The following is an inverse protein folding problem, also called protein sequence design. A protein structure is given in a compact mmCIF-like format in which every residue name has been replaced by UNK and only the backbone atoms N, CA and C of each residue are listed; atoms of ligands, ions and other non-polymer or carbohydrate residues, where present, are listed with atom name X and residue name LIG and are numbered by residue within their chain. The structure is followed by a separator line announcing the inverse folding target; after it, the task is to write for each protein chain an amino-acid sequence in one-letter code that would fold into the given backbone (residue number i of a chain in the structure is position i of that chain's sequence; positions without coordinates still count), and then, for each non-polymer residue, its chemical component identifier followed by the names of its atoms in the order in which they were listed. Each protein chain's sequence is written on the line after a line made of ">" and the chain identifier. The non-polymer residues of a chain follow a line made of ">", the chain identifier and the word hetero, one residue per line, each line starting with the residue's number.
data_IF_253645071830
#
_entry.id   IF_253645071830
#
_cell.length_a   1.000
_cell.length_b   1.000
_cell.length_c   1.000
_cell.angle_alpha   90.00
_cell.angle_beta   90.00
_cell.angle_gamma   90.00
#
_symmetry.space_group_name_H-M   'P 1'
#
loop_
_entity.id
_entity.type
_entity.pdbx_description
1 polymer ?
#
# COMPACT_ATOMS: atom_id res chain seq x y z
N UNK A 1 8.96 27.84 6.69
CA UNK A 1 9.76 26.30 6.70
C UNK A 1 10.36 26.04 6.91
N UNK A 2 11.57 25.47 8.07
CA UNK A 2 13.10 25.02 8.12
C UNK A 2 13.26 24.47 7.50
N UNK A 3 13.93 24.13 6.22
CA UNK A 3 14.49 22.88 5.97
C UNK A 3 16.21 23.01 6.17
N UNK A 4 16.37 21.75 6.21
CA UNK A 4 17.55 20.77 6.75
C UNK A 4 18.45 21.45 5.45
N UNK A 5 19.92 22.21 5.69
CA UNK A 5 20.69 22.04 4.84
C UNK A 5 22.36 22.22 5.34
N UNK A 6 22.90 21.35 4.21
CA UNK A 6 24.15 20.58 4.94
C UNK A 6 25.06 21.33 3.98
N UNK A 7 26.53 21.66 4.64
CA UNK A 7 27.51 21.90 3.64
C UNK A 7 28.65 20.77 3.37
N UNK A 8 29.25 20.91 2.24
CA UNK A 8 30.16 19.33 2.67
C UNK A 8 31.49 19.63 2.49
N UNK A 9 31.50 21.78 3.39
CA UNK A 9 32.82 22.33 3.47
C UNK A 9 32.69 21.57 4.91
N UNK A 10 31.24 21.53 5.67
CA UNK A 10 31.60 21.72 7.37
C UNK A 10 32.52 19.93 7.76
N UNK A 11 33.06 19.89 8.43
CA UNK A 11 33.57 19.19 9.20
C UNK A 11 32.90 18.15 9.86
N UNK A 12 31.91 18.17 9.86
CA UNK A 12 30.87 17.02 10.30
C UNK A 12 29.81 16.87 9.79
N UNK A 13 29.85 17.05 8.17
CA UNK A 13 29.00 17.23 6.69
C UNK A 13 28.94 15.50 6.97
N UNK A 14 29.59 15.03 6.82
CA UNK A 14 29.24 12.92 6.71
C UNK A 14 28.33 12.41 8.15
N UNK A 15 28.57 12.96 9.18
CA UNK A 15 27.81 12.48 10.21
C UNK A 15 25.92 13.55 10.06
N UNK A 16 26.26 15.01 9.96
CA UNK A 16 25.38 15.23 9.17
C UNK A 16 24.20 14.57 8.47
N UNK A 17 24.76 14.17 7.56
CA UNK A 17 24.15 13.39 6.25
C UNK A 17 23.97 11.96 6.41
N UNK A 18 24.90 10.92 7.80
CA UNK A 18 24.60 10.01 7.89
C UNK A 18 23.43 10.12 8.57
N UNK A 19 23.18 11.10 10.25
CA UNK A 19 22.33 11.28 10.41
C UNK A 19 20.63 11.72 9.88
N UNK A 20 20.72 12.48 9.00
CA UNK A 20 19.63 12.51 8.20
C UNK A 20 18.91 11.75 7.23
N UNK A 21 20.18 10.54 6.82
CA UNK A 21 20.04 9.30 6.10
C UNK A 21 19.52 8.21 7.01
N UNK A 22 19.67 8.54 8.11
CA UNK A 22 19.05 7.33 9.33
C UNK A 22 17.48 7.12 9.36
N UNK A 23 17.39 6.37 8.54
CA UNK A 23 15.83 6.21 8.84
C UNK A 23 15.58 5.37 9.66
N UNK A 24 15.35 6.00 10.92
CA UNK A 24 14.57 5.15 12.36
C UNK A 24 13.33 4.01 11.66
N UNK A 25 14.31 3.40 12.13
CA UNK A 25 12.82 1.62 11.93
C UNK A 25 12.68 1.74 13.02
N UNK A 26 12.22 2.29 13.62
CA UNK A 26 10.94 2.46 14.99
C UNK A 26 9.74 1.59 14.44
N UNK A 27 9.93 0.13 14.52
CA UNK A 27 9.22 -0.65 14.41
C UNK A 27 8.06 -0.66 15.34
N UNK A 28 7.08 0.20 15.01
CA UNK A 28 5.77 0.01 15.87
C UNK A 28 5.43 -1.32 16.75
N UNK A 29 5.74 -1.45 17.79
CA UNK A 29 5.42 -2.92 18.17
C UNK A 29 3.82 -3.08 18.47
N UNK A 30 3.04 -2.23 18.63
CA UNK A 30 2.30 -2.23 18.03
C UNK A 30 1.37 -2.48 16.82
N UNK A 31 1.91 -2.25 15.96
CA UNK A 31 1.92 -2.81 14.36
C UNK A 31 2.01 -4.06 14.63
N UNK A 32 3.84 -4.53 14.35
CA UNK A 32 4.56 -5.91 14.71
C UNK A 32 3.50 -6.77 15.22
N UNK A 33 2.86 -6.49 16.82
CA UNK A 33 1.80 -7.66 17.16
C UNK A 33 0.67 -7.49 16.23
N UNK A 34 -0.08 -6.46 15.77
CA UNK A 34 -1.08 -6.84 15.26
C UNK A 34 -1.46 -7.21 13.71
N UNK A 35 0.04 -7.37 12.95
CA UNK A 35 0.27 -8.37 11.98
C UNK A 35 0.71 -9.55 11.83
N UNK A 36 0.95 -9.85 13.21
CA UNK A 36 1.75 -11.20 13.63
C UNK A 36 0.36 -11.57 13.77
N UNK A 37 -0.08 -11.05 14.73
CA UNK A 37 -2.04 -12.00 15.40
C UNK A 37 -2.63 -12.00 13.97
N UNK A 38 -2.88 -11.03 13.06
CA UNK A 38 -3.14 -11.38 11.25
C UNK A 38 -3.52 -12.91 10.98
N UNK A 39 -1.65 -12.85 10.74
CA UNK A 39 -1.53 -13.96 10.30
C UNK A 39 -1.33 -15.41 10.77
N UNK A 40 -1.24 -15.24 12.42
CA UNK A 40 -1.63 -16.32 12.78
C UNK A 40 -3.24 -17.12 12.69
N UNK A 41 -4.27 -15.86 12.92
CA UNK A 41 -5.56 -16.10 12.69
C UNK A 41 -5.88 -16.48 11.37
N UNK A 42 -5.39 -16.12 10.32
CA UNK A 42 -5.83 -16.15 8.75
C UNK A 42 -5.36 -17.73 8.53
N UNK A 43 -4.07 -17.53 8.71
CA UNK A 43 -3.60 -19.16 8.75
C UNK A 43 -4.54 -20.40 9.69
N UNK A 44 -4.55 -20.12 10.73
CA UNK A 44 -5.50 -21.18 11.50
C UNK A 44 -6.82 -21.19 11.10
N UNK A 45 -7.45 -19.92 10.77
CA UNK A 45 -9.30 -19.55 10.58
C UNK A 45 -9.49 -19.41 9.22
N UNK A 46 -8.32 -19.52 7.97
CA UNK A 46 -8.94 -18.90 6.93
C UNK A 46 -9.37 -17.94 6.55
N UNK A 47 -10.89 -18.36 5.64
CA UNK A 47 -12.32 -17.06 5.12
C UNK A 47 -12.57 -16.67 6.50
N UNK A 48 -12.66 -17.36 7.26
CA UNK A 48 -13.88 -16.69 8.18
C UNK A 48 -12.72 -15.39 9.03
N UNK A 49 -11.26 -15.46 9.20
CA UNK A 49 -10.35 -14.59 10.06
C UNK A 49 -10.35 -13.03 8.76
N UNK A 50 -10.54 -13.66 8.06
CA UNK A 50 -10.21 -12.28 6.68
C UNK A 50 -11.59 -11.64 6.53
N UNK A 51 -13.15 -12.34 6.75
CA UNK A 51 -14.03 -12.00 6.64
C UNK A 51 -14.17 -10.84 8.11
N UNK A 52 -13.80 -11.88 9.17
CA UNK A 52 -13.91 -10.69 10.35
C UNK A 52 -12.67 -9.44 10.54
N UNK A 53 -11.31 -9.93 9.80
CA UNK A 53 -10.57 -8.09 9.68
C UNK A 53 -11.21 -7.51 8.44
N UNK A 54 -11.84 -8.03 7.45
CA UNK A 54 -12.30 -6.94 6.74
C UNK A 54 -13.36 -6.37 7.12
N UNK A 55 -14.52 -7.18 7.75
CA UNK A 55 -15.26 -6.08 8.62
C UNK A 55 -14.63 -5.17 9.62
N UNK A 56 -13.58 -5.58 10.62
CA UNK A 56 -12.91 -4.70 11.97
C UNK A 56 -12.49 -3.42 10.85
N UNK A 57 -11.30 -3.49 9.60
CA UNK A 57 -10.55 -2.53 9.48
C UNK A 57 -10.86 -2.00 8.03
N UNK A 58 -12.13 -2.58 6.68
CA UNK A 58 -12.72 -1.80 6.20
C UNK A 58 -13.73 -1.38 6.25
N UNK A 59 -14.27 -1.79 7.23
CA UNK A 59 -16.05 -1.86 7.68
C UNK A 59 -16.96 -2.70 6.72
N UNK A 60 -16.36 -3.77 5.70
CA UNK A 60 -17.05 -4.39 5.03
C UNK A 60 -17.67 -5.88 5.04
N UNK A 61 -19.07 -5.77 5.28
CA UNK A 61 -19.50 -6.82 5.90
C UNK A 61 -19.91 -7.85 4.40
N UNK A 62 -19.17 -8.91 4.27
CA UNK A 62 -19.61 -9.87 3.64
C UNK A 62 -20.14 -11.13 4.27
N UNK A 63 -20.75 -12.37 3.89
CA UNK A 63 -20.84 -13.35 4.28
C UNK A 63 -20.16 -14.08 3.67
N UNK A 64 -19.58 -14.47 2.96
CA UNK A 64 -18.27 -15.22 2.62
C UNK A 64 -17.47 -14.91 1.59
N UNK A 65 -16.46 -15.14 1.41
CA UNK A 65 -14.98 -14.45 0.38
C UNK A 65 -15.53 -14.21 -1.14
N UNK A 66 -16.18 -15.03 -1.84
CA UNK A 66 -16.26 -14.24 -3.16
C UNK A 66 -17.39 -13.11 -3.06
N UNK A 67 -17.84 -12.64 -1.75
CA UNK A 67 -18.87 -11.43 -1.84
C UNK A 67 -17.51 -10.28 -2.02
N UNK A 68 -16.51 -10.46 -1.84
CA UNK A 68 -15.44 -9.83 -1.82
C UNK A 68 -14.42 -9.37 -2.56
N UNK A 69 -14.95 -10.70 -3.68
CA UNK A 69 -14.32 -10.54 -5.18
C UNK A 69 -15.10 -9.55 -6.17
N UNK A 70 -14.47 -8.84 -6.92
CA UNK A 70 -14.66 -7.69 -7.41
C UNK A 70 -14.97 -8.48 -9.23
N UNK A 71 -16.45 -8.50 -9.76
CA UNK A 71 -16.35 -9.48 -10.96
C UNK A 71 -15.66 -8.39 -12.12
N UNK A 72 -15.48 -9.01 -13.02
CA UNK A 72 -14.32 -8.57 -14.12
C UNK A 72 -15.66 -7.70 -15.17
N UNK A 73 -16.78 -8.01 -14.86
CA UNK A 73 -18.20 -6.91 -15.98
C UNK A 73 -18.16 -5.79 -14.95
N UNK A 74 -17.78 -5.90 -13.67
CA UNK A 74 -17.67 -4.58 -12.80
C UNK A 74 -16.15 -3.66 -12.75
N UNK A 75 -15.28 -4.35 -13.24
CA UNK A 75 -14.23 -3.76 -13.64
C UNK A 75 -14.30 -2.90 -15.17
N UNK A 76 -14.91 -3.93 -15.89
CA UNK A 76 -15.08 -3.16 -17.25
C UNK A 76 -15.72 -1.68 -17.03
N UNK A 77 -17.36 -2.05 -16.55
CA UNK A 77 -18.17 -0.59 -16.41
C UNK A 77 -17.07 0.43 -15.56
N UNK A 78 -16.52 0.20 -14.52
CA UNK A 78 -15.24 1.01 -14.01
C UNK A 78 -14.73 1.64 -15.36
N UNK A 79 -13.99 0.66 -16.07
CA UNK A 79 -13.00 1.32 -16.52
C UNK A 79 -13.73 2.10 -18.22
N UNK A 80 -14.91 1.58 -18.47
CA UNK A 80 -15.57 1.83 -19.61
C UNK A 80 -15.97 3.75 -19.07
N UNK A 81 -16.59 3.48 -17.76
CA UNK A 81 -16.52 5.30 -16.58
C UNK A 81 -16.00 6.00 -16.53
N UNK A 82 -14.38 5.74 -16.62
CA UNK A 82 -13.38 6.45 -17.12
C UNK A 82 -13.58 7.80 -17.75
N UNK A 83 -13.56 8.94 -17.57
CA UNK A 83 -13.47 9.94 -18.40
C UNK A 83 -12.21 9.79 -19.79
N UNK A 84 -12.68 10.18 -21.03
CA UNK A 84 -11.51 9.71 -21.49
C UNK A 84 -9.87 9.98 -21.59
N UNK A 85 -9.87 11.11 -21.32
CA UNK A 85 -8.71 11.42 -21.38
C UNK A 85 -8.03 11.18 -20.01
N UNK A 86 -7.98 10.62 -18.94
CA UNK A 86 -7.70 10.02 -17.99
C UNK A 86 -7.96 8.40 -18.39
N UNK A 87 -8.46 7.61 -19.48
CA UNK A 87 -8.70 6.56 -19.62
C UNK A 87 -7.77 6.21 -20.84
N UNK A 88 -6.99 7.21 -21.82
CA UNK A 88 -6.37 7.30 -22.78
C UNK A 88 -4.93 7.61 -22.02
N UNK A 89 -4.74 8.05 -20.95
CA UNK A 89 -2.92 8.61 -20.11
C UNK A 89 -2.90 6.96 -19.55
N UNK A 90 -4.04 6.01 -18.70
CA UNK A 90 -3.51 5.12 -18.05
C UNK A 90 -3.55 4.22 -19.07
N UNK A 91 -3.54 3.94 -20.43
CA UNK A 91 -3.42 2.85 -21.53
C UNK A 91 -2.49 3.37 -21.94
N UNK A 92 -1.77 4.79 -22.27
CA UNK A 92 -0.28 4.90 -22.35
C UNK A 92 0.68 4.37 -21.35
N UNK A 93 0.40 4.58 -20.27
CA UNK A 93 1.31 4.13 -19.19
C UNK A 93 0.98 2.73 -18.84
N UNK A 94 0.33 2.09 -19.27
CA UNK A 94 0.66 0.76 -19.23
C UNK A 94 1.05 0.36 -20.38
N UNK A 95 0.67 0.65 -21.50
CA UNK A 95 1.36 -0.01 -22.97
C UNK A 95 3.40 0.83 -22.35
N UNK A 96 3.69 1.75 -21.87
CA UNK A 96 5.00 1.94 -21.89
C UNK A 96 5.50 0.72 -20.25
N UNK A 97 5.04 0.73 -19.39
CA UNK A 97 5.40 -0.63 -18.86
C UNK A 97 5.61 -1.63 -19.40
N UNK A 98 4.44 -2.28 -20.01
CA UNK A 98 4.42 -3.62 -20.84
C UNK A 98 5.65 -3.52 -21.35
N UNK A 99 5.96 -2.63 -22.60
CA UNK A 99 7.07 -2.42 -23.41
C UNK A 99 8.36 -2.35 -23.12
N UNK A 100 8.56 -2.10 -21.58
CA UNK A 100 9.83 -2.35 -20.82
C UNK A 100 9.57 -3.75 -20.18
N UNK A 101 9.04 -4.16 -19.74
CA UNK A 101 9.35 -4.94 -18.69
C UNK A 101 9.26 -6.33 -19.45
#
# INVERSE_FOLDING_TARGET
>A
MDIKRLDTLDSDFKLQLDKLLAWDSTSDEAVFKTVSEILKSVKNQGDSAVLDFSLRFDGLKAKNLAELEMPLDRLREAYEGIEYRDREALELAATRIRAYA
#
